data_IF_861301531249
#
_entry.id   IF_861301531249
#
_cell.length_a   1.000
_cell.length_b   1.000
_cell.length_c   1.000
_cell.angle_alpha   90.00
_cell.angle_beta   90.00
_cell.angle_gamma   90.00
#
_symmetry.space_group_name_H-M   'P 1'
#
loop_
_entity.id
_entity.type
_entity.pdbx_description
1 polymer ?
#
# COMPACT_ATOMS: atom_id res chain seq x y z
N UNK A 1 -3.78 -7.90 -33.94
CA UNK A 1 -4.44 -7.56 -33.07
C UNK A 1 -4.15 -7.78 -31.93
N UNK A 2 -4.29 -9.03 -31.43
CA UNK A 2 -3.98 -9.63 -30.12
C UNK A 2 -2.69 -8.86 -29.74
N UNK A 3 -1.66 -8.74 -30.70
CA UNK A 3 0.16 -8.49 -30.48
C UNK A 3 -0.16 -7.18 -30.03
N UNK A 4 -0.60 -6.34 -30.41
CA UNK A 4 -0.59 -5.15 -30.34
C UNK A 4 -1.77 -4.88 -29.09
N UNK A 5 -3.01 -4.85 -29.29
CA UNK A 5 -3.64 -5.18 -27.43
C UNK A 5 -2.32 -5.93 -25.98
N UNK A 6 -1.67 -7.08 -26.58
CA UNK A 6 -0.27 -7.56 -25.32
C UNK A 6 0.75 -6.25 -25.22
N UNK A 7 0.56 -5.87 -25.83
CA UNK A 7 2.17 -4.45 -25.86
C UNK A 7 2.00 -3.33 -25.03
N UNK A 8 0.30 -3.06 -25.60
CA UNK A 8 -0.51 -1.64 -24.58
C UNK A 8 -0.24 -2.05 -23.65
N UNK A 9 -0.82 -3.41 -23.33
CA UNK A 9 -1.50 -3.35 -21.92
C UNK A 9 -0.25 -3.62 -20.88
N UNK A 10 0.89 -4.55 -22.03
CA UNK A 10 2.28 -4.58 -20.74
C UNK A 10 2.92 -3.39 -20.63
N UNK A 11 2.87 -2.36 -21.56
CA UNK A 11 3.17 -0.34 -21.06
C UNK A 11 2.36 -0.57 -20.34
N UNK A 12 0.98 -0.32 -20.23
CA UNK A 12 0.41 -0.10 -18.73
C UNK A 12 0.61 -0.60 -17.68
N UNK A 13 0.45 -1.71 -17.61
CA UNK A 13 1.08 -2.81 -15.89
C UNK A 13 2.45 -1.87 -15.61
N UNK A 14 3.72 -1.92 -16.80
CA UNK A 14 4.63 -1.51 -16.23
C UNK A 14 4.62 -0.13 -15.69
N UNK A 15 4.05 0.73 -16.44
CA UNK A 15 3.39 2.63 -15.71
C UNK A 15 3.07 2.56 -14.40
N UNK A 16 1.80 1.53 -14.71
CA UNK A 16 1.57 1.30 -13.15
C UNK A 16 2.13 0.68 -12.16
N UNK A 17 3.27 0.01 -11.95
CA UNK A 17 4.42 -0.43 -11.34
C UNK A 17 5.29 0.72 -10.97
N UNK A 18 5.71 1.40 -12.53
CA UNK A 18 6.83 2.56 -11.69
C UNK A 18 5.62 3.17 -10.54
N UNK A 19 4.48 4.12 -11.32
CA UNK A 19 3.86 4.27 -10.18
C UNK A 19 3.39 3.95 -8.42
N UNK A 20 3.23 2.65 -8.35
CA UNK A 20 3.74 1.72 -7.44
C UNK A 20 4.97 1.98 -6.61
N UNK A 21 6.09 2.08 -7.47
CA UNK A 21 7.61 2.51 -6.62
C UNK A 21 7.37 3.67 -5.98
N UNK A 22 7.22 4.49 -6.85
CA UNK A 22 7.00 6.45 -7.03
C UNK A 22 6.59 6.84 -5.53
N UNK A 23 5.14 5.72 -5.34
CA UNK A 23 4.33 5.99 -4.30
C UNK A 23 5.18 5.74 -2.94
N UNK A 24 5.17 4.28 -2.82
CA UNK A 24 6.07 3.94 -1.74
C UNK A 24 7.22 4.88 -1.65
N UNK A 25 8.36 5.30 -2.21
CA UNK A 25 9.51 6.00 -2.04
C UNK A 25 8.96 7.24 -1.70
N UNK A 26 8.26 8.01 -2.14
CA UNK A 26 7.33 9.23 -1.86
C UNK A 26 7.05 9.38 0.06
N UNK A 27 6.04 8.03 0.48
CA UNK A 27 5.80 7.69 1.46
C UNK A 27 6.59 7.48 2.80
N UNK A 28 7.91 6.86 2.69
CA UNK A 28 9.07 6.28 3.39
C UNK A 28 10.01 7.69 3.18
N UNK A 29 10.54 8.34 2.48
CA UNK A 29 10.55 10.25 2.23
C UNK A 29 10.55 10.47 3.38
N UNK A 30 8.85 10.82 3.21
CA UNK A 30 7.99 11.42 4.08
C UNK A 30 8.48 11.03 5.62
N UNK A 31 8.16 9.88 5.95
CA UNK A 31 8.49 9.22 7.28
C UNK A 31 10.28 9.27 7.68
N UNK A 32 10.71 9.50 6.91
CA UNK A 32 12.26 9.39 6.79
C UNK A 32 12.54 11.08 7.25
N UNK A 33 11.76 12.00 6.60
CA UNK A 33 12.42 13.40 7.20
C UNK A 33 11.60 13.82 8.45
N UNK A 34 10.55 12.95 8.92
CA UNK A 34 9.76 13.34 9.96
C UNK A 34 10.74 12.69 11.50
N UNK A 35 10.88 11.40 11.11
CA UNK A 35 11.82 11.05 11.95
C UNK A 35 13.05 11.24 12.15
N UNK A 36 14.09 11.75 11.25
CA UNK A 36 15.46 12.37 11.34
C UNK A 36 14.75 14.12 11.92
N UNK A 37 13.82 14.43 11.50
CA UNK A 37 13.68 16.01 12.38
C UNK A 37 13.37 15.98 13.89
N UNK A 38 12.89 15.15 13.93
CA UNK A 38 12.45 15.05 15.59
C UNK A 38 13.99 14.59 16.28
N UNK A 39 14.12 13.52 15.99
CA UNK A 39 15.74 12.87 16.20
C UNK A 39 16.71 14.32 16.39
N UNK A 40 17.08 14.96 15.05
CA UNK A 40 18.46 15.84 15.17
C UNK A 40 17.81 17.03 15.76
N UNK A 41 16.44 17.43 15.35
CA UNK A 41 16.09 19.13 15.65
C UNK A 41 15.92 19.25 17.25
N UNK A 42 15.24 18.16 18.09
CA UNK A 42 14.52 18.67 18.85
C UNK A 42 12.94 19.28 18.87
N UNK A 43 12.82 19.26 17.66
CA UNK A 43 11.20 19.77 17.31
C UNK A 43 10.21 19.31 17.69
N UNK A 44 10.19 19.95 18.59
CA UNK A 44 8.46 19.51 19.79
C UNK A 44 7.66 19.59 18.77
N UNK A 45 7.20 19.85 17.43
CA UNK A 45 6.24 18.97 16.80
C UNK A 45 5.69 17.69 16.87
N UNK A 46 5.41 17.25 18.34
CA UNK A 46 4.89 15.39 18.13
C UNK A 46 4.10 15.04 17.89
N UNK A 47 4.15 15.34 16.43
CA UNK A 47 3.19 13.96 15.73
C UNK A 47 3.44 12.94 16.56
N UNK A 48 2.47 12.34 17.20
CA UNK A 48 2.30 11.02 17.84
C UNK A 48 2.74 10.14 17.01
N UNK A 49 4.23 8.86 17.64
CA UNK A 49 4.14 7.96 16.65
C UNK A 49 3.06 6.92 15.70
N UNK A 50 1.93 7.46 16.46
CA UNK A 50 0.67 6.55 15.82
C UNK A 50 0.43 7.39 14.77
N UNK A 51 0.43 8.85 14.52
CA UNK A 51 0.11 9.33 13.03
C UNK A 51 0.97 9.59 11.84
N UNK A 52 2.37 9.69 12.18
CA UNK A 52 2.84 9.70 11.28
C UNK A 52 2.67 7.80 11.06
N UNK A 53 2.90 6.78 11.57
CA UNK A 53 2.60 5.15 10.57
C UNK A 53 1.25 5.47 10.40
N UNK A 54 -0.34 6.21 10.60
CA UNK A 54 -0.74 5.91 9.94
C UNK A 54 -0.31 6.72 8.99
N UNK A 55 0.00 8.14 8.42
CA UNK A 55 0.44 8.57 7.16
C UNK A 55 0.58 7.37 6.17
N UNK A 56 2.28 7.30 7.00
CA UNK A 56 2.56 5.95 5.60
C UNK A 56 1.94 4.83 5.38
N UNK A 57 0.99 4.46 6.50
CA UNK A 57 -0.11 3.09 5.97
C UNK A 57 -1.08 3.72 4.77
N UNK A 58 -1.35 5.12 4.92
CA UNK A 58 -2.20 5.85 3.92
C UNK A 58 -1.51 5.80 2.79
N UNK A 59 -0.17 6.24 2.18
CA UNK A 59 0.87 5.60 1.31
C UNK A 59 0.91 4.64 1.22
N UNK A 60 1.27 3.37 1.64
CA UNK A 60 0.88 1.96 1.33
C UNK A 60 -0.29 1.71 0.84
N UNK A 61 -1.47 2.04 1.55
CA UNK A 61 -2.64 1.72 0.51
C UNK A 61 -2.80 1.89 -0.65
N UNK A 62 -2.44 3.27 -1.29
CA UNK A 62 -2.40 3.70 -2.13
C UNK A 62 -1.64 3.14 -2.98
N UNK A 63 -0.52 2.96 -2.63
CA UNK A 63 0.27 1.88 -3.69
C UNK A 63 -0.22 0.20 -3.85
N UNK A 64 -0.91 -0.01 -3.07
CA UNK A 64 -1.33 -1.53 -3.23
C UNK A 64 -2.36 -1.10 -4.51
N UNK A 65 -3.45 -0.24 -4.25
CA UNK A 65 -4.64 0.06 -5.29
C UNK A 65 -4.22 0.44 -6.14
N UNK A 66 -3.04 1.28 -6.41
CA UNK A 66 -2.57 0.82 -8.05
C UNK A 66 -1.35 -0.30 -8.67
N UNK A 67 -0.78 -0.76 -7.77
CA UNK A 67 -0.52 -2.41 -7.84
C UNK A 67 -1.72 -3.19 -8.50
N UNK A 68 -2.58 -2.86 -8.11
CA UNK A 68 -4.11 -3.80 -8.69
C UNK A 68 -4.29 -3.78 -9.37
N UNK A 69 -4.60 -2.56 -9.78
CA UNK A 69 -4.52 -2.13 -11.58
C UNK A 69 -3.80 -2.77 -12.30
N UNK A 70 -2.53 -2.91 -11.79
CA UNK A 70 -1.13 -3.30 -13.02
C UNK A 70 -1.45 -4.97 -13.21
N UNK A 71 -1.92 -5.58 -11.89
CA UNK A 71 -2.49 -7.47 -11.80
C UNK A 71 -3.59 -7.56 -12.71
N UNK A 72 -4.48 -6.90 -12.34
CA UNK A 72 -6.02 -6.88 -13.07
C UNK A 72 -5.61 -6.18 -15.01
N UNK A 73 -4.52 -5.59 -15.09
CA UNK A 73 -4.01 -5.62 -16.43
C UNK A 73 -3.26 -6.73 -16.93
N UNK A 74 -2.22 -7.24 -15.97
CA UNK A 74 -1.70 -8.40 -16.43
C UNK A 74 -2.66 -9.91 -16.81
N UNK A 75 -3.80 -10.22 -16.14
CA UNK A 75 -4.39 -10.94 -16.14
C UNK A 75 -5.13 -10.69 -16.91
N UNK A 76 -5.81 -9.64 -17.72
CA UNK A 76 -6.38 -9.60 -19.17
C UNK A 76 -5.38 -9.86 -20.23
N UNK A 77 -4.36 -9.52 -20.09
CA UNK A 77 -3.26 -10.22 -21.80
C UNK A 77 -2.90 -11.57 -21.64
N UNK A 78 -2.45 -12.75 -21.11
CA UNK A 78 -1.97 -14.19 -20.35
C UNK A 78 -3.22 -14.95 -20.26
N UNK A 79 -3.59 -15.88 -21.14
CA UNK A 79 -4.02 -17.16 -20.92
C UNK A 79 -3.08 -18.09 -21.56
N UNK A 80 -1.73 -18.54 -20.75
CA UNK A 80 -1.25 -19.44 -20.86
C UNK A 80 -1.11 -20.61 -19.32
N UNK A 81 -0.86 -21.62 -18.99
CA UNK A 81 -1.18 -22.66 -17.99
C UNK A 81 0.13 -21.42 -16.91
N UNK A 82 1.14 -21.67 -17.69
CA UNK A 82 2.45 -21.08 -17.03
C UNK A 82 2.31 -19.12 -16.19
N UNK A 83 2.08 -18.85 -16.81
CA UNK A 83 1.31 -17.48 -16.68
C UNK A 83 0.00 -17.60 -15.52
N UNK A 84 -0.94 -18.60 -15.65
CA UNK A 84 -2.33 -18.90 -15.19
C UNK A 84 -1.38 -18.92 -13.66
N UNK A 85 -0.41 -19.61 -13.63
CA UNK A 85 0.01 -19.98 -12.43
C UNK A 85 0.50 -19.11 -11.61
N UNK A 86 1.64 -18.33 -12.26
CA UNK A 86 2.20 -16.95 -11.78
C UNK A 86 1.31 -16.05 -11.26
N UNK A 87 0.18 -15.81 -11.60
CA UNK A 87 -0.92 -14.81 -11.64
C UNK A 87 -1.65 -15.51 -10.55
N UNK A 88 -2.19 -16.78 -10.44
CA UNK A 88 -2.69 -17.14 -9.23
C UNK A 88 -1.87 -17.24 -7.73
N UNK A 89 -0.27 -16.99 -8.02
CA UNK A 89 0.52 -17.14 -7.19
C UNK A 89 0.29 -15.84 -6.57
N UNK A 90 0.46 -14.56 -7.64
CA UNK A 90 0.91 -13.20 -7.30
C UNK A 90 -0.99 -12.46 -6.54
N UNK A 91 -1.88 -13.19 -7.02
CA UNK A 91 -3.40 -13.15 -6.63
C UNK A 91 -3.80 -13.56 -5.47
N UNK A 92 -2.68 -14.89 -4.90
CA UNK A 92 -2.87 -15.72 -3.27
C UNK A 92 -2.05 -14.27 -2.74
N UNK A 93 -1.11 -14.05 -3.23
CA UNK A 93 0.07 -13.32 -1.98
C UNK A 93 -0.72 -11.78 -2.02
N UNK A 94 -1.40 -11.19 -2.69
CA UNK A 94 -2.24 -10.17 -2.75
C UNK A 94 -3.12 -9.94 -1.82
N UNK A 95 -3.73 -11.16 -2.08
CA UNK A 95 -5.69 -11.49 -0.81
C UNK A 95 -4.56 -11.51 0.36
N UNK A 96 -4.00 -12.53 0.59
CA UNK A 96 -3.07 -12.38 2.32
C UNK A 96 -2.76 -10.86 2.39
N UNK A 97 -2.26 -10.62 1.12
CA UNK A 97 -1.53 -9.05 2.28
C UNK A 97 -2.65 -7.81 2.11
N UNK A 98 -2.95 -7.69 1.86
CA UNK A 98 -4.78 -6.68 1.52
C UNK A 98 -5.40 -7.05 2.88
N UNK A 99 -6.00 -8.13 3.02
CA UNK A 99 -6.58 -8.83 4.55
C UNK A 99 -5.87 -8.57 5.77
N UNK A 100 -4.77 -8.70 5.74
CA UNK A 100 -3.75 -8.59 7.09
C UNK A 100 -3.40 -6.83 7.05
N UNK A 101 -3.61 -6.31 6.18
CA UNK A 101 -3.38 -4.68 6.09
C UNK A 101 -4.45 -4.10 7.03
N UNK A 102 -5.67 -4.09 6.24
CA UNK A 102 -7.09 -3.90 6.28
C UNK A 102 -7.54 -4.80 7.94
N UNK A 103 -7.36 -5.80 8.28
CA UNK A 103 -7.10 -6.47 9.35
C UNK A 103 -6.13 -5.72 10.30
N UNK A 104 -5.11 -5.31 10.28
CA UNK A 104 -4.42 -4.40 11.21
C UNK A 104 -4.86 -3.45 11.68
N UNK A 105 -5.23 -2.11 10.13
CA UNK A 105 -6.25 -1.37 10.04
C UNK A 105 -6.91 -1.30 11.03
N UNK A 106 -8.21 -2.16 10.63
CA UNK A 106 -9.62 -2.44 11.68
C UNK A 106 -9.01 -2.44 13.04
N UNK A 107 -8.15 -3.35 13.58
CA UNK A 107 -7.83 -3.60 15.15
C UNK A 107 -7.41 -2.36 15.76
N UNK A 108 -6.24 -1.75 14.75
CA UNK A 108 -5.63 -0.03 15.65
C UNK A 108 -7.05 0.83 15.99
N UNK A 109 -8.38 0.87 14.95
CA UNK A 109 -9.43 1.38 15.36
C UNK A 109 -10.06 1.18 16.19
N UNK A 110 -10.35 -0.32 16.69
CA UNK A 110 -10.82 -0.65 17.52
C UNK A 110 -10.14 -0.27 18.86
N UNK A 111 -8.97 -0.10 18.98
CA UNK A 111 -7.81 0.03 19.96
C UNK A 111 -8.00 1.79 20.22
N UNK A 112 -8.55 2.33 19.26
CA UNK A 112 -8.72 4.08 19.62
C UNK A 112 -9.80 4.16 20.08
N UNK A 113 -11.20 3.34 19.58
CA UNK A 113 -12.74 3.61 20.42
C UNK A 113 -12.33 3.21 21.55
N UNK A 114 -12.03 2.15 21.97
CA UNK A 114 -11.70 1.92 23.46
C UNK A 114 -10.90 2.46 24.37
N UNK A 115 -9.70 3.26 23.74
CA UNK A 115 -9.02 4.92 24.34
C UNK A 115 -10.47 5.72 24.82
N UNK A 116 -10.83 5.85 24.07
CA UNK A 116 -11.80 7.06 24.21
C UNK A 116 -12.85 7.18 25.00
N UNK A 117 -13.06 5.67 25.35
CA UNK A 117 -14.59 5.71 26.17
C UNK A 117 -14.01 5.71 27.36
N UNK A 118 -13.07 5.28 27.44
CA UNK A 118 -12.65 5.38 29.41
C UNK A 118 -11.68 6.93 29.40
N UNK A 119 -12.11 8.00 28.88
CA UNK A 119 -11.53 8.83 28.99
C UNK A 119 -12.46 9.67 29.31
N UNK A 120 -13.63 9.15 28.36
CA UNK A 120 -15.14 9.56 28.91
C UNK A 120 -15.98 9.30 30.08
N UNK A 121 -15.23 8.50 30.73
CA UNK A 121 -16.12 7.58 32.16
C UNK A 121 -15.34 8.01 33.36
N UNK A 122 -14.38 9.31 33.43
CA UNK A 122 -13.37 9.45 34.28
C UNK A 122 -13.74 11.08 34.53
#
# INVERSE_FOLDING_TARGET
MEEQFRIIASFGALMLEAAVVLIVACGAIEALTHIVRYFLLGAGSALSRRELWLRFASWILLALEFALAADVVRTAIAPTWDDIGKLAAIATVRTLLSFFLDRDIQSMRRQGEAASDKAGSA
#
